data_IF_935514896304
#
_entry.id   IF_935514896304
#
_cell.length_a   1.000
_cell.length_b   1.000
_cell.length_c   1.000
_cell.angle_alpha   90.00
_cell.angle_beta   90.00
_cell.angle_gamma   90.00
#
_symmetry.space_group_name_H-M   'P 1'
#
loop_
_entity.id
_entity.type
_entity.pdbx_description
1 polymer ?
#
# COMPACT_ATOMS: atom_id res chain seq x y z
N UNK A 1 -5.33 12.73 -9.01
CA UNK A 1 -6.94 12.79 -8.43
C UNK A 1 -7.75 12.49 -10.73
N UNK A 2 -7.86 13.42 -10.98
CA UNK A 2 -8.25 13.06 -12.52
C UNK A 2 -8.38 11.89 -12.97
N UNK A 3 -7.00 11.39 -13.51
CA UNK A 3 -7.28 9.75 -13.77
C UNK A 3 -7.96 9.11 -13.17
N UNK A 4 -7.91 8.92 -11.59
CA UNK A 4 -8.70 8.02 -11.14
C UNK A 4 -10.52 8.28 -10.98
N UNK A 5 -10.74 9.48 -10.91
CA UNK A 5 -12.02 9.91 -11.07
C UNK A 5 -12.51 9.75 -12.34
N UNK A 6 -11.41 10.04 -13.68
CA UNK A 6 -11.71 9.37 -14.88
C UNK A 6 -11.96 8.12 -15.34
N UNK A 7 -11.02 6.91 -14.64
CA UNK A 7 -11.43 5.73 -14.55
C UNK A 7 -12.53 5.30 -14.21
N UNK A 8 -13.08 5.71 -12.88
CA UNK A 8 -13.71 5.24 -12.03
C UNK A 8 -15.14 6.23 -12.95
N UNK A 9 -15.58 6.90 -13.52
CA UNK A 9 -16.78 7.22 -14.25
C UNK A 9 -17.05 7.04 -15.60
N UNK A 10 -15.68 6.79 -16.27
CA UNK A 10 -15.78 6.16 -17.73
C UNK A 10 -15.68 4.67 -17.68
N UNK A 11 -15.11 3.98 -17.10
CA UNK A 11 -15.08 2.43 -16.89
C UNK A 11 -15.84 2.06 -15.96
N UNK A 12 -16.06 2.19 -15.11
CA UNK A 12 -16.73 1.62 -13.96
C UNK A 12 -17.81 2.38 -13.01
N UNK A 13 -18.76 2.87 -13.72
CA UNK A 13 -19.97 4.01 -13.16
C UNK A 13 -20.96 3.60 -12.45
N UNK A 14 -20.76 2.02 -12.05
CA UNK A 14 -21.95 1.78 -11.49
C UNK A 14 -21.37 1.38 -9.74
N UNK A 15 -19.80 2.43 -9.66
CA UNK A 15 -19.75 1.99 -7.95
C UNK A 15 -20.41 2.85 -7.58
N UNK A 16 -21.46 1.73 -6.27
CA UNK A 16 -21.97 2.20 -5.05
C UNK A 16 -21.22 2.71 -4.20
N UNK A 17 -21.46 4.10 -3.38
CA UNK A 17 -20.69 4.67 -2.82
C UNK A 17 -21.41 4.81 -1.39
N UNK A 18 -21.24 3.12 -0.66
CA UNK A 18 -21.79 2.49 0.41
C UNK A 18 -20.59 2.43 0.89
N UNK A 19 -20.89 2.57 2.57
CA UNK A 19 -19.73 2.27 3.52
C UNK A 19 -20.21 0.69 3.89
N UNK A 20 -19.33 -0.02 3.50
CA UNK A 20 -19.26 -1.96 4.33
C UNK A 20 -19.25 -1.66 6.19
N UNK A 21 -19.84 -1.73 7.18
CA UNK A 21 -19.97 -2.05 8.52
C UNK A 21 -19.07 -2.87 8.77
N UNK A 22 -19.83 -4.44 8.33
CA UNK A 22 -19.75 -5.36 9.08
C UNK A 22 -20.02 -6.49 7.61
N UNK A 23 -18.85 -7.48 7.66
CA UNK A 23 -18.91 -8.96 6.66
C UNK A 23 -18.82 -9.73 7.82
N UNK A 24 -19.96 -10.78 7.14
CA UNK A 24 -19.80 -12.06 8.29
C UNK A 24 -20.42 -13.31 7.06
N UNK A 25 -19.80 -14.30 7.68
CA UNK A 25 -20.11 -15.74 7.02
C UNK A 25 -21.24 -15.63 7.14
N UNK A 26 -21.84 -16.28 5.96
CA UNK A 26 -23.60 -16.83 5.96
C UNK A 26 -23.43 -18.24 5.19
N UNK A 27 -24.77 -18.88 5.09
CA UNK A 27 -24.76 -19.84 4.47
C UNK A 27 -24.52 -19.61 2.29
N UNK A 28 -23.45 -20.17 1.85
CA UNK A 28 -23.55 -20.41 0.56
C UNK A 28 -22.83 -18.68 0.60
N UNK A 29 -22.17 -18.06 1.08
CA UNK A 29 -21.61 -16.72 0.83
C UNK A 29 -21.92 -15.58 2.04
N UNK A 30 -21.89 -14.32 2.23
CA UNK A 30 -20.95 -13.48 3.06
C UNK A 30 -22.41 -12.25 2.92
N UNK A 31 -22.80 -11.97 4.40
CA UNK A 31 -23.69 -10.98 4.70
C UNK A 31 -23.00 -9.70 4.92
N UNK A 32 -22.69 -8.53 4.32
CA UNK A 32 -22.66 -7.63 4.45
C UNK A 32 -23.20 -6.44 5.12
N UNK A 33 -23.13 -5.93 6.23
CA UNK A 33 -24.27 -4.46 6.66
C UNK A 33 -23.94 -3.10 6.31
N UNK A 34 -24.62 -2.16 5.92
CA UNK A 34 -24.38 -1.15 5.45
C UNK A 34 -25.41 0.34 6.49
N UNK A 35 -25.38 1.38 6.14
CA UNK A 35 -26.10 2.01 7.39
C UNK A 35 -28.01 2.05 6.77
N UNK A 36 -27.69 1.47 5.39
CA UNK A 36 -28.95 1.46 4.59
C UNK A 36 -29.43 0.23 4.46
N UNK A 37 -29.33 -1.25 5.17
CA UNK A 37 -29.42 -2.72 5.44
C UNK A 37 -28.50 -3.44 4.96
N UNK A 38 -28.77 -4.81 4.66
CA UNK A 38 -28.12 -5.73 4.51
C UNK A 38 -28.12 -6.18 3.08
N UNK A 39 -27.00 -6.71 2.53
CA UNK A 39 -26.52 -7.11 1.34
C UNK A 39 -25.63 -8.55 1.50
N UNK A 40 -26.44 -9.06 0.73
CA UNK A 40 -25.62 -10.51 0.04
C UNK A 40 -25.06 -11.00 -0.48
N UNK A 41 -23.61 -11.16 -0.04
CA UNK A 41 -22.79 -11.85 -2.14
C UNK A 41 -22.56 -13.06 -1.56
N UNK A 42 -22.13 -13.65 -2.48
CA UNK A 42 -21.63 -14.87 -2.96
C UNK A 42 -20.12 -14.73 -2.41
N UNK A 43 -19.17 -13.85 -3.14
CA UNK A 43 -18.00 -13.68 -2.72
C UNK A 43 -17.62 -11.78 -2.70
N UNK A 44 -16.62 -11.56 -1.87
CA UNK A 44 -16.36 -10.88 -1.40
C UNK A 44 -14.66 -10.44 -1.75
N UNK A 45 -14.30 -9.06 -2.37
CA UNK A 45 -12.90 -9.08 -2.82
C UNK A 45 -13.03 -7.58 -1.55
N UNK A 46 -11.60 -7.98 -1.28
CA UNK A 46 -11.32 -6.96 0.21
C UNK A 46 -10.06 -6.17 -0.75
N UNK A 47 -10.74 -5.07 -0.98
CA UNK A 47 -9.77 -4.25 -1.81
C UNK A 47 -9.38 -2.57 -1.26
N UNK A 48 -8.74 -2.43 0.14
CA UNK A 48 -9.14 -1.25 0.83
C UNK A 48 -8.01 -0.98 0.68
N UNK A 49 -6.74 -1.41 0.49
CA UNK A 49 -5.42 -0.71 0.11
C UNK A 49 -4.59 -0.54 1.60
N UNK A 50 -3.76 0.62 1.51
CA UNK A 50 -2.95 -0.10 2.60
C UNK A 50 -3.24 1.12 3.90
N UNK A 51 -4.57 1.91 3.94
CA UNK A 51 -4.70 3.03 4.69
C UNK A 51 -4.89 2.62 6.07
N UNK A 52 -5.75 1.26 6.37
CA UNK A 52 -5.75 0.55 7.76
C UNK A 52 -4.38 0.03 8.41
N UNK A 53 -3.48 0.18 7.69
CA UNK A 53 -2.66 -0.41 8.20
C UNK A 53 -1.18 0.41 8.63
N UNK A 54 -1.88 1.85 8.60
CA UNK A 54 -0.24 2.48 8.85
C UNK A 54 -0.15 1.93 10.34
N UNK A 55 1.74 2.33 10.19
CA UNK A 55 2.28 1.92 11.54
C UNK A 55 2.79 3.28 12.22
N UNK A 56 2.15 3.36 13.42
CA UNK A 56 3.04 4.38 14.01
C UNK A 56 3.99 3.31 15.21
N UNK A 57 5.35 3.70 15.18
CA UNK A 57 6.23 3.16 16.42
C UNK A 57 5.69 3.37 17.98
N UNK A 58 5.73 2.09 18.68
CA UNK A 58 4.96 2.07 19.99
C UNK A 58 5.60 3.14 20.87
N UNK A 59 6.62 4.13 20.52
CA UNK A 59 6.98 5.40 21.46
C UNK A 59 6.16 6.42 21.09
N UNK A 60 5.59 5.86 19.74
CA UNK A 60 4.84 7.28 19.34
C UNK A 60 3.06 7.38 19.80
N UNK A 61 2.50 5.48 20.12
CA UNK A 61 1.50 5.37 20.38
C UNK A 61 1.04 5.90 21.52
N UNK A 62 -0.32 6.52 21.57
CA UNK A 62 -0.63 7.16 23.18
C UNK A 62 -0.50 8.47 22.90
N UNK A 63 0.72 9.15 22.08
CA UNK A 63 0.64 11.06 22.33
C UNK A 63 -1.07 11.46 21.09
N UNK A 64 -0.95 12.92 21.83
CA UNK A 64 -2.51 13.02 21.16
C UNK A 64 -2.44 13.37 19.77
N UNK A 65 -3.26 13.43 18.77
CA UNK A 65 -3.27 12.84 17.38
C UNK A 65 -2.87 14.65 17.03
N UNK A 66 -3.32 15.26 17.67
CA UNK A 66 -2.93 16.74 18.08
C UNK A 66 -1.62 17.50 17.72
N UNK A 67 -0.26 16.38 18.10
CA UNK A 67 0.87 16.60 18.23
C UNK A 67 1.22 15.05 17.19
N UNK A 68 0.71 14.16 16.80
CA UNK A 68 1.88 12.86 16.10
C UNK A 68 0.56 11.88 15.48
N UNK A 69 0.56 12.37 14.22
CA UNK A 69 0.12 12.21 12.88
C UNK A 69 0.89 10.90 12.49
N UNK A 70 0.19 10.03 11.12
CA UNK A 70 0.56 9.70 10.05
C UNK A 70 1.19 10.02 8.71
N UNK A 71 1.86 10.08 7.69
CA UNK A 71 1.82 11.00 6.34
C UNK A 71 0.28 10.59 6.05
N UNK A 72 -0.58 9.38 5.84
CA UNK A 72 -1.66 8.73 5.11
C UNK A 72 -2.78 9.56 5.58
N UNK A 73 -2.67 10.31 6.82
CA UNK A 73 -3.75 10.80 7.65
C UNK A 73 -3.98 12.32 6.95
N UNK A 74 -3.18 12.50 6.23
CA UNK A 74 -2.98 13.94 5.50
C UNK A 74 -3.52 13.90 4.12
N UNK A 75 -4.16 14.64 3.54
CA UNK A 75 -4.67 14.80 2.00
C UNK A 75 -4.05 16.73 1.71
N UNK A 76 -4.12 17.57 2.82
CA UNK A 76 -3.94 18.82 2.88
C UNK A 76 -2.97 18.84 4.19
N UNK A 77 -1.66 19.59 3.84
CA UNK A 77 -0.54 19.95 4.90
C UNK A 77 -0.76 21.60 5.00
N UNK A 78 -1.67 22.68 4.83
CA UNK A 78 -2.02 23.74 4.95
C UNK A 78 -1.83 24.22 6.39
N UNK A 79 -2.08 23.42 7.15
CA UNK A 79 -2.27 23.68 8.78
C UNK A 79 -1.06 23.47 9.30
N UNK A 80 0.01 23.34 8.93
CA UNK A 80 1.42 23.06 9.30
C UNK A 80 2.29 24.35 8.35
N UNK A 81 2.06 25.34 8.22
CA UNK A 81 2.63 26.43 7.92
C UNK A 81 2.85 27.32 8.87
N UNK A 82 4.63 27.54 8.80
CA UNK A 82 5.21 28.32 9.76
C UNK A 82 5.26 27.46 11.38
N UNK A 83 5.18 26.11 11.17
CA UNK A 83 5.34 25.08 12.18
C UNK A 83 6.52 24.70 12.13
N UNK A 84 7.03 24.29 13.21
CA UNK A 84 8.23 23.06 13.25
C UNK A 84 7.92 21.66 13.13
N UNK A 85 8.46 20.89 12.13
CA UNK A 85 7.29 19.55 11.95
C UNK A 85 8.84 18.80 12.36
N UNK A 86 8.42 17.45 12.57
CA UNK A 86 9.34 16.75 12.83
C UNK A 86 9.09 14.87 11.50
N UNK A 87 9.39 14.95 10.63
CA UNK A 87 9.36 14.09 9.91
C UNK A 87 9.94 12.70 9.85
N UNK A 88 9.17 11.55 10.60
CA UNK A 88 9.45 10.46 10.99
C UNK A 88 9.92 9.64 9.43
N UNK A 89 11.24 8.71 9.17
CA UNK A 89 11.34 7.85 7.96
C UNK A 89 12.31 8.23 7.27
N UNK A 90 12.62 7.42 6.27
CA UNK A 90 13.29 7.60 4.50
C UNK A 90 12.31 6.98 3.59
N UNK A 91 11.11 6.93 3.37
CA UNK A 91 10.70 6.81 2.59
C UNK A 91 9.83 7.48 1.75
N UNK A 92 9.08 7.02 0.47
CA UNK A 92 8.98 7.86 -0.03
C UNK A 92 7.89 9.14 0.28
N UNK A 93 6.63 8.36 1.08
CA UNK A 93 5.79 8.96 1.88
C UNK A 93 6.41 10.01 2.58
N UNK A 94 7.49 9.56 3.37
CA UNK A 94 8.47 10.36 4.52
C UNK A 94 8.44 11.91 3.73
N UNK A 95 9.50 11.58 2.68
CA UNK A 95 10.34 12.58 1.77
C UNK A 95 9.56 13.23 0.83
N UNK A 96 8.33 12.81 0.44
CA UNK A 96 7.85 13.64 -0.09
C UNK A 96 6.95 14.70 0.25
N UNK A 97 6.32 14.02 1.94
CA UNK A 97 5.70 15.12 2.78
C UNK A 97 6.35 16.00 3.38
N UNK A 98 7.39 15.72 3.35
CA UNK A 98 8.81 16.98 3.83
C UNK A 98 8.74 17.74 3.05
N UNK A 99 9.13 17.32 1.52
CA UNK A 99 9.23 18.43 0.08
C UNK A 99 7.81 19.22 0.77
N UNK A 100 6.82 18.41 0.22
CA UNK A 100 5.33 19.53 0.32
C UNK A 100 5.25 20.35 1.58
N UNK A 101 5.57 19.85 3.03
CA UNK A 101 5.73 20.73 4.09
C UNK A 101 7.18 22.01 3.66
N UNK A 102 8.06 22.02 3.13
CA UNK A 102 8.78 23.13 3.08
C UNK A 102 8.46 24.13 2.06
N UNK A 103 7.98 23.28 1.05
CA UNK A 103 6.88 24.43 0.33
C UNK A 103 6.19 25.24 0.37
N UNK A 104 4.86 24.82 1.16
CA UNK A 104 4.14 25.17 1.96
C UNK A 104 4.69 26.51 2.94
N UNK A 105 6.13 26.43 3.60
CA UNK A 105 6.43 27.73 4.57
C UNK A 105 6.43 26.53 5.88
N UNK A 106 6.62 25.08 5.97
CA UNK A 106 6.68 24.90 7.41
C UNK A 106 8.06 24.51 7.39
N UNK A 107 9.19 24.92 8.80
CA UNK A 107 10.30 24.30 9.57
C UNK A 107 10.32 22.76 9.77
N UNK A 108 10.83 22.05 8.35
CA UNK A 108 10.97 20.77 8.59
C UNK A 108 12.40 20.05 8.72
N UNK A 109 12.64 19.23 9.64
CA UNK A 109 13.28 18.15 9.42
C UNK A 109 13.01 16.73 9.40
N UNK A 110 13.58 16.11 8.14
CA UNK A 110 13.58 14.65 8.28
C UNK A 110 14.46 14.02 9.29
N UNK A 111 13.80 12.91 9.90
CA UNK A 111 14.40 12.08 11.16
C UNK A 111 14.66 10.86 10.84
N UNK A 112 15.56 10.16 10.76
CA UNK A 112 15.83 8.65 9.89
C UNK A 112 16.71 8.01 10.68
N UNK A 113 16.32 6.76 10.56
CA UNK A 113 17.66 5.72 11.50
C UNK A 113 18.72 5.50 10.27
N UNK A 114 18.50 5.16 9.39
CA UNK A 114 19.49 5.26 8.43
C UNK A 114 19.50 5.90 7.12
N UNK A 115 20.50 5.69 6.19
CA UNK A 115 21.17 6.38 4.91
C UNK A 115 19.82 7.03 4.22
N UNK A 116 19.49 7.85 4.01
CA UNK A 116 18.42 8.20 2.75
C UNK A 116 19.11 8.10 1.65
N UNK A 117 18.09 7.32 0.51
CA UNK A 117 18.33 6.96 -0.68
C UNK A 117 17.09 7.53 -1.68
N UNK A 118 17.87 8.03 -2.64
CA UNK A 118 16.80 7.87 -4.03
C UNK A 118 17.14 6.93 -5.08
N UNK A 119 16.16 6.47 -5.96
CA UNK A 119 16.29 5.87 -6.64
C UNK A 119 16.57 6.76 -8.27
N UNK A 120 17.55 6.11 -8.89
CA UNK A 120 17.85 6.75 -10.16
C UNK A 120 16.40 7.11 -11.10
N UNK A 121 16.76 7.93 -12.16
CA UNK A 121 15.65 7.79 -12.89
C UNK A 121 15.86 6.64 -13.51
N UNK A 122 14.59 6.31 -14.58
CA UNK A 122 14.32 5.83 -15.74
C UNK A 122 15.13 5.89 -16.97
N UNK A 123 16.00 5.42 -17.36
CA UNK A 123 16.15 5.82 -18.63
C UNK A 123 15.35 5.57 -19.80
N UNK A 124 15.12 6.16 -20.53
CA UNK A 124 14.26 6.28 -21.48
C UNK A 124 14.39 5.52 -22.66
N UNK A 125 15.30 4.70 -22.70
CA UNK A 125 16.02 3.93 -23.52
C UNK A 125 17.52 3.56 -23.53
N UNK A 126 17.56 2.28 -22.45
CA UNK A 126 18.58 2.18 -22.09
C UNK A 126 19.37 1.34 -23.38
N UNK A 127 20.43 1.01 -23.58
CA UNK A 127 21.45 0.40 -24.60
C UNK A 127 21.40 -0.86 -24.64
N UNK A 128 21.41 -1.27 -25.63
CA UNK A 128 21.19 -3.06 -25.42
C UNK A 128 21.98 -3.73 -24.32
N UNK A 129 23.23 -3.43 -24.02
CA UNK A 129 23.98 -3.96 -23.15
C UNK A 129 23.57 -3.65 -21.81
N UNK A 130 23.41 -2.27 -21.54
CA UNK A 130 22.53 -1.98 -20.22
C UNK A 130 21.35 -2.82 -19.81
N UNK A 131 20.33 -3.19 -20.76
CA UNK A 131 19.41 -3.64 -20.68
C UNK A 131 19.39 -5.06 -20.59
N UNK A 132 20.35 -5.96 -21.01
CA UNK A 132 20.72 -7.16 -20.70
C UNK A 132 21.46 -7.57 -19.67
N UNK A 133 22.15 -6.18 -19.07
CA UNK A 133 22.65 -6.53 -17.28
C UNK A 133 21.94 -5.93 -16.62
N UNK A 134 20.91 -4.97 -16.82
CA UNK A 134 20.03 -4.63 -15.44
C UNK A 134 17.96 -4.54 -16.52
N UNK A 135 17.42 -5.59 -16.75
CA UNK A 135 16.17 -5.25 -17.19
C UNK A 135 15.26 -4.25 -16.72
N UNK A 136 15.12 -3.62 -17.55
CA UNK A 136 13.99 -2.25 -17.04
C UNK A 136 12.69 -2.52 -16.92
N UNK A 137 11.75 -2.58 -15.78
CA UNK A 137 10.24 -2.94 -15.82
C UNK A 137 9.90 -1.80 -14.47
N UNK A 138 8.59 -2.25 -14.20
CA UNK A 138 7.90 -1.05 -13.27
C UNK A 138 8.39 -1.14 -12.04
N UNK A 139 8.95 -2.45 -11.85
CA UNK A 139 9.59 -1.98 -9.54
C UNK A 139 10.77 -1.83 -10.06
N UNK A 140 11.55 -2.44 -10.53
CA UNK A 140 13.08 -1.59 -10.89
C UNK A 140 14.14 -2.41 -11.52
N UNK A 141 15.21 -2.05 -12.00
CA UNK A 141 16.16 -2.36 -12.71
C UNK A 141 16.98 -3.40 -12.57
N UNK A 142 16.65 -4.46 -12.09
CA UNK A 142 17.23 -5.48 -11.87
C UNK A 142 16.50 -7.02 -12.84
N UNK A 143 17.06 -8.26 -12.90
CA UNK A 143 16.75 -9.61 -12.78
C UNK A 143 15.63 -10.22 -11.83
N UNK A 144 15.71 -9.77 -10.58
CA UNK A 144 14.83 -10.29 -9.44
C UNK A 144 13.90 -9.22 -9.35
N UNK A 145 13.86 -8.21 -9.86
CA UNK A 145 12.39 -7.16 -10.13
C UNK A 145 11.94 -7.98 -11.22
N UNK A 146 12.21 -7.80 -11.86
CA UNK A 146 12.17 -8.30 -13.64
C UNK A 146 10.85 -9.67 -13.56
N UNK A 147 11.61 -10.42 -12.57
CA UNK A 147 11.05 -12.04 -12.35
C UNK A 147 10.32 -11.59 -11.77
N UNK A 148 10.04 -10.71 -10.52
CA UNK A 148 8.71 -10.69 -9.91
C UNK A 148 7.69 -10.17 -10.41
N UNK A 149 7.99 -9.31 -11.47
CA UNK A 149 6.82 -8.37 -12.00
C UNK A 149 6.56 -9.36 -12.99
N UNK A 150 7.16 -10.29 -14.00
CA UNK A 150 7.22 -10.89 -15.15
C UNK A 150 6.11 -12.44 -14.51
N UNK A 151 6.36 -13.25 -13.39
CA UNK A 151 6.42 -14.37 -13.11
C UNK A 151 5.75 -14.18 -11.78
N UNK A 152 5.02 -13.51 -11.06
CA UNK A 152 4.06 -13.42 -9.58
C UNK A 152 3.32 -14.44 -9.50
N UNK A 153 2.97 -15.53 -9.93
CA UNK A 153 2.49 -16.90 -9.99
C UNK A 153 3.58 -17.90 -9.43
N UNK A 154 5.19 -17.32 -9.83
CA UNK A 154 6.25 -17.92 -9.64
C UNK A 154 6.68 -18.16 -8.27
N UNK A 155 6.27 -16.72 -7.84
CA UNK A 155 6.89 -16.55 -6.19
C UNK A 155 6.29 -17.13 -4.76
N UNK A 156 5.21 -17.86 -5.28
CA UNK A 156 4.45 -18.83 -4.50
C UNK A 156 5.50 -20.10 -4.35
N UNK A 157 6.77 -20.56 -5.54
CA UNK A 157 7.37 -21.43 -5.05
C UNK A 157 8.51 -21.12 -3.75
N UNK A 158 8.20 -20.07 -3.80
CA UNK A 158 9.67 -19.71 -2.66
C UNK A 158 9.09 -19.70 -1.07
N UNK A 159 10.00 -19.96 -0.43
CA UNK A 159 9.85 -20.53 1.18
C UNK A 159 9.33 -19.08 1.45
N UNK A 160 8.09 -19.56 2.80
CA UNK A 160 7.19 -18.48 3.36
C UNK A 160 8.27 -17.06 3.62
N UNK A 161 9.32 -17.80 4.79
CA UNK A 161 9.95 -16.68 5.10
C UNK A 161 10.81 -15.89 4.39
N UNK A 162 11.23 -16.76 2.86
CA UNK A 162 11.86 -15.97 1.84
C UNK A 162 10.68 -14.83 1.64
N UNK A 163 9.49 -15.59 1.39
CA UNK A 163 8.56 -14.65 0.46
C UNK A 163 7.89 -13.25 1.53
N UNK A 164 8.06 -13.51 2.67
CA UNK A 164 7.63 -12.59 3.45
C UNK A 164 9.09 -11.16 3.86
N UNK A 165 10.04 -11.59 3.54
CA UNK A 165 11.14 -10.69 3.23
C UNK A 165 11.49 -10.40 2.78
N UNK A 166 11.07 -10.61 0.98
CA UNK A 166 11.00 -9.92 -0.27
C UNK A 166 9.89 -8.86 -0.71
N UNK A 167 8.92 -9.61 0.00
CA UNK A 167 7.41 -8.82 0.18
C UNK A 167 7.85 -7.33 0.99
N UNK A 168 8.63 -7.34 2.14
CA UNK A 168 8.79 -6.17 2.85
C UNK A 168 10.18 -5.43 2.69
N UNK A 169 11.48 -6.05 1.86
CA UNK A 169 12.89 -5.40 1.64
C UNK A 169 12.60 -5.29 0.00
N UNK A 170 11.82 -6.11 -0.58
CA UNK A 170 12.39 -5.49 -2.17
C UNK A 170 11.65 -3.93 -2.30
N UNK A 171 12.33 -3.15 -2.92
CA UNK A 171 11.98 -1.50 -3.24
C UNK A 171 11.78 -1.25 -1.49
N UNK A 172 12.81 -1.61 -0.48
CA UNK A 172 13.26 -0.45 0.21
C UNK A 172 12.84 0.60 0.79
N UNK A 173 12.72 1.62 1.90
CA UNK A 173 12.44 2.62 1.79
C UNK A 173 13.55 3.25 1.22
N UNK A 174 12.99 4.20 0.16
CA UNK A 174 13.98 5.28 -0.79
C UNK A 174 13.01 6.32 -1.07
N UNK A 175 13.51 7.32 -1.87
CA UNK A 175 12.88 8.39 -2.54
C UNK A 175 13.03 8.26 -3.67
N UNK A 176 11.71 8.86 -4.54
CA UNK A 176 11.43 8.81 -6.34
C UNK A 176 12.94 10.40 -6.55
N UNK A 177 13.67 9.84 -7.33
CA UNK A 177 14.95 10.96 -8.55
C UNK A 177 14.44 12.27 -7.85
N UNK A 178 13.24 12.50 -7.89
CA UNK A 178 12.67 14.24 -8.34
C UNK A 178 12.51 14.49 -7.23
N UNK A 179 12.69 14.04 -5.90
CA UNK A 179 12.34 14.48 -4.55
C UNK A 179 13.86 14.91 -4.20
N UNK A 180 15.22 14.65 -4.52
CA UNK A 180 16.35 14.78 -4.37
C UNK A 180 16.88 16.03 -4.54
N UNK A 181 16.35 16.89 -5.46
CA UNK A 181 16.54 18.73 -5.77
C UNK A 181 15.78 19.43 -4.61
N UNK A 182 14.41 18.99 -4.16
CA UNK A 182 13.58 19.40 -3.42
C UNK A 182 13.95 19.25 -1.79
N UNK A 183 14.72 18.19 -1.40
CA UNK A 183 15.25 18.57 -0.37
C UNK A 183 16.89 18.49 0.29
N UNK A 184 17.59 18.20 -0.54
CA UNK A 184 18.99 18.06 -0.18
C UNK A 184 19.22 19.71 -0.53
N UNK A 185 20.01 20.11 0.21
CA UNK A 185 20.03 21.86 0.91
C UNK A 185 19.33 22.82 1.38
N UNK A 186 17.76 21.84 0.69
CA UNK A 186 16.56 22.73 1.45
C UNK A 186 16.00 22.27 3.01
N UNK A 187 16.12 21.02 3.05
CA UNK A 187 15.52 20.40 4.47
C UNK A 187 16.33 19.87 5.51
N UNK A 188 16.73 19.91 6.30
CA UNK A 188 17.59 19.04 7.12
C UNK A 188 17.03 17.74 7.46
N UNK A 189 18.38 16.99 6.77
CA UNK A 189 18.57 15.32 6.59
C UNK A 189 19.06 14.62 7.81
N UNK A 190 18.34 14.64 8.73
CA UNK A 190 18.79 13.84 9.83
C UNK A 190 18.96 12.10 9.43
N UNK A 191 20.01 11.39 9.36
CA UNK A 191 20.16 10.16 9.45
C UNK A 191 21.40 9.42 10.65
N UNK A 192 21.30 8.10 10.93
CA UNK A 192 21.73 7.23 11.73
C UNK A 192 21.10 7.91 13.29
N UNK A 193 19.71 8.28 12.90
CA UNK A 193 19.25 8.89 14.40
C UNK A 193 18.19 7.44 14.80
N UNK A 194 18.51 7.19 16.45
CA UNK A 194 17.49 6.45 17.24
C UNK A 194 16.42 7.16 17.69
N UNK A 195 15.63 7.04 17.38
CA UNK A 195 14.52 7.43 18.93
C UNK A 195 14.38 7.16 19.65
N UNK A 196 14.55 7.37 21.06
CA UNK A 196 14.45 6.58 22.52
C UNK A 196 13.60 7.10 23.20
N UNK A 197 12.78 7.97 23.00
CA UNK A 197 11.63 8.58 23.42
C UNK A 197 10.93 9.68 22.96
N UNK A 198 9.82 9.84 23.13
CA UNK A 198 8.86 10.26 22.70
C UNK A 198 7.68 11.06 23.88
N UNK A 199 7.56 12.72 24.13
CA UNK A 199 6.55 12.68 25.17
C UNK A 199 5.66 14.29 24.76
N UNK A 200 4.64 14.34 25.16
CA UNK A 200 3.77 15.14 25.10
C UNK A 200 4.63 16.55 26.15
N UNK A 201 4.70 18.07 25.29
CA UNK A 201 5.31 18.65 25.90
C UNK A 201 4.78 20.03 26.14
N UNK A 202 3.43 20.11 26.67
CA UNK A 202 2.93 21.14 26.44
C UNK A 202 1.62 20.43 25.27
N UNK A 203 2.10 21.57 23.86
CA UNK A 203 1.43 22.10 22.86
C UNK A 203 2.33 21.11 21.80
N UNK A 204 3.29 20.77 22.40
CA UNK A 204 4.70 20.34 21.13
C UNK A 204 5.03 18.47 21.88
N UNK A 205 5.59 18.33 20.94
CA UNK A 205 6.25 16.97 20.78
C UNK A 205 7.86 17.06 21.31
N UNK A 206 8.22 16.58 22.40
CA UNK A 206 9.96 16.31 22.63
C UNK A 206 10.26 14.92 22.38
N UNK A 207 11.01 14.47 21.01
CA UNK A 207 11.72 13.48 20.85
C UNK A 207 13.27 13.47 21.47
N UNK A 208 13.47 12.21 21.96
CA UNK A 208 15.05 11.81 22.58
C UNK A 208 15.41 11.04 21.14
N UNK A 209 16.73 11.61 21.03
CA UNK A 209 17.81 10.90 19.76
C UNK A 209 18.91 10.18 20.75
N UNK A 210 18.81 9.20 19.83
CA UNK A 210 20.41 8.33 19.75
C UNK A 210 21.12 8.09 18.88
N UNK A 211 22.57 7.73 18.64
CA UNK A 211 22.90 7.56 17.33
C UNK A 211 24.29 8.08 16.65
N UNK A 212 23.66 8.47 15.57
CA UNK A 212 24.95 9.86 14.99
C UNK A 212 24.75 11.28 15.67
N UNK A 213 23.98 11.41 16.64
CA UNK A 213 23.50 12.65 17.42
C UNK A 213 22.97 12.24 18.79
N UNK A 214 23.32 12.47 19.84
CA UNK A 214 22.63 12.62 21.08
C UNK A 214 21.88 13.92 21.58
N UNK A 215 20.36 13.42 21.85
CA UNK A 215 19.94 14.51 22.55
C UNK A 215 18.41 15.06 22.19
N UNK A 216 17.99 16.04 22.04
CA UNK A 216 16.66 16.30 22.14
C UNK A 216 16.12 17.18 20.36
N UNK A 217 14.77 17.14 20.15
CA UNK A 217 14.18 18.28 19.16
C UNK A 217 13.04 18.25 20.20
N UNK A 218 12.12 19.20 19.61
CA UNK A 218 11.19 19.50 20.00
C UNK A 218 10.51 20.20 18.92
N UNK A 219 9.26 19.82 18.52
CA UNK A 219 8.05 19.97 17.30
C UNK A 219 6.93 20.27 17.91
N UNK A 220 6.04 20.82 17.10
CA UNK A 220 5.24 21.67 17.06
C UNK A 220 3.89 20.31 16.55
N UNK A 221 4.66 19.49 15.68
CA UNK A 221 3.97 18.29 15.17
C UNK A 221 5.19 17.29 14.43
N UNK A 222 4.59 16.13 15.02
CA UNK A 222 5.43 14.83 14.54
C UNK A 222 4.90 14.41 13.61
N UNK A 223 5.23 14.25 11.86
CA UNK A 223 4.53 13.02 10.98
C UNK A 223 5.52 11.85 11.19
N UNK A 224 4.79 10.77 10.92
CA UNK A 224 5.37 9.25 10.94
C UNK A 224 4.91 9.07 9.78
N UNK A 225 6.28 8.86 8.79
CA UNK A 225 6.73 8.48 7.49
C UNK A 225 6.68 6.78 7.41
N UNK A 226 6.15 5.86 8.48
CA UNK A 226 7.34 5.09 8.88
C UNK A 226 6.25 3.91 8.23
N UNK A 227 5.41 4.05 7.29
CA UNK A 227 4.93 2.72 6.46
C UNK A 227 3.68 2.05 7.07
N UNK A 228 3.64 0.68 6.27
CA UNK A 228 2.32 0.20 6.65
C UNK A 228 2.92 -1.10 7.47
N UNK A 229 2.13 -1.88 8.90
CA UNK A 229 2.29 -3.13 9.17
C UNK A 229 1.14 -3.83 8.62
N UNK A 230 1.09 -5.03 8.08
CA UNK A 230 0.13 -5.78 7.76
C UNK A 230 -0.44 -6.52 9.00
N UNK A 231 -1.98 -6.48 9.47
CA UNK A 231 -2.41 -6.95 10.86
C UNK A 231 -3.98 -7.22 10.10
N UNK A 232 -4.47 -8.45 10.12
CA UNK A 232 -5.59 -8.52 9.83
C UNK A 232 -7.03 -8.29 10.83
N UNK A 233 -6.20 -8.34 11.88
CA UNK A 233 -7.24 -7.22 12.91
C UNK A 233 -7.72 -5.91 12.91
N UNK A 234 -6.98 -5.46 12.39
CA UNK A 234 -7.37 -4.14 11.86
C UNK A 234 -8.27 -3.90 11.10
N UNK A 235 -9.20 -4.60 10.60
CA UNK A 235 -9.92 -4.65 9.43
C UNK A 235 -11.59 -5.03 10.02
N UNK A 236 -11.49 -4.18 10.79
CA UNK A 236 -12.91 -4.05 12.13
C UNK A 236 -13.94 -4.45 11.45
N UNK A 237 -14.36 -4.44 10.02
CA UNK A 237 -15.22 -4.46 9.67
C UNK A 237 -15.38 -5.86 9.23
N UNK A 238 -14.14 -7.06 9.14
CA UNK A 238 -14.89 -8.28 9.01
C UNK A 238 -14.96 -8.89 10.37
N UNK A 239 -15.98 -9.45 10.48
CA UNK A 239 -16.63 -9.97 11.91
C UNK A 239 -15.33 -11.10 12.34
N UNK A 240 -15.10 -10.25 13.54
CA UNK A 240 -13.90 -11.61 14.30
C UNK A 240 -14.06 -13.28 14.10
N UNK A 241 -14.61 -13.61 13.80
CA UNK A 241 -14.83 -15.44 13.36
C UNK A 241 -14.57 -15.41 11.91
N UNK A 242 -14.64 -14.47 11.33
CA UNK A 242 -14.61 -14.46 9.63
C UNK A 242 -12.83 -14.50 9.72
N UNK A 243 -12.31 -13.43 10.25
CA UNK A 243 -10.83 -12.80 10.46
C UNK A 243 -10.50 -14.03 11.43
N UNK A 244 -10.94 -14.90 12.26
CA UNK A 244 -10.09 -15.87 12.36
C UNK A 244 -9.82 -17.17 12.15
N UNK A 245 -10.76 -17.49 10.87
CA UNK A 245 -10.80 -18.30 10.37
C UNK A 245 -9.68 -18.50 8.42
N UNK A 246 -9.13 -16.79 8.57
CA UNK A 246 -8.27 -16.78 7.30
C UNK A 246 -7.00 -16.84 8.01
N UNK A 247 -6.47 -18.13 7.24
CA UNK A 247 -4.73 -18.53 7.57
C UNK A 247 -4.13 -17.09 7.27
N UNK A 248 -3.05 -16.64 7.88
CA UNK A 248 -2.36 -15.24 7.76
C UNK A 248 -0.57 -15.97 7.54
N UNK A 249 0.27 -15.17 6.99
CA UNK A 249 1.55 -15.36 7.04
C UNK A 249 2.30 -13.63 6.92
N UNK A 250 2.56 -13.43 8.12
CA UNK A 250 3.58 -12.18 8.40
C UNK A 250 2.53 -11.33 8.35
N UNK A 251 1.55 -11.13 8.92
CA UNK A 251 0.32 -10.45 9.21
C UNK A 251 -0.82 -10.31 7.98
N UNK A 252 -0.52 -11.08 7.09
CA UNK A 252 -1.42 -10.80 5.68
C UNK A 252 -1.69 -12.52 5.29
N UNK A 253 -2.80 -12.20 4.62
CA UNK A 253 -3.24 -13.20 4.56
C UNK A 253 -2.65 -14.11 3.28
N UNK A 254 -2.46 -15.67 3.46
CA UNK A 254 -1.79 -16.92 2.78
C UNK A 254 -3.11 -16.67 1.71
N UNK A 255 -3.04 -16.54 0.50
CA UNK A 255 -3.69 -16.34 -0.84
C UNK A 255 -3.52 -17.29 -1.81
N UNK A 256 -4.40 -17.93 -2.74
CA UNK A 256 -4.25 -18.71 -3.70
C UNK A 256 -3.27 -18.03 -5.12
N UNK A 257 -3.21 -18.72 -6.00
CA UNK A 257 -2.93 -17.85 -7.46
C UNK A 257 -4.09 -17.24 -7.85
N UNK A 258 -5.04 -17.19 -7.08
CA UNK A 258 -6.41 -16.38 -7.55
C UNK A 258 -6.75 -15.57 -6.89
N UNK A 259 -5.75 -15.15 -5.34
CA UNK A 259 -6.00 -14.03 -4.59
C UNK A 259 -7.54 -14.74 -3.76
N UNK A 260 -7.35 -15.91 -3.86
CA UNK A 260 -8.55 -16.21 -2.81
C UNK A 260 -8.35 -16.86 -1.14
N UNK A 261 -8.85 -16.57 -0.35
CA UNK A 261 -7.64 -16.51 1.18
C UNK A 261 -8.46 -18.36 1.18
N UNK A 262 -8.01 -18.51 2.80
CA UNK A 262 -8.51 -19.72 3.16
C UNK A 262 -10.04 -20.13 3.51
N UNK A 263 -10.57 -18.58 3.39
CA UNK A 263 -12.19 -19.00 3.63
C UNK A 263 -12.52 -18.59 1.87
N UNK A 264 -13.36 -19.68 1.82
CA UNK A 264 -13.96 -20.02 -0.04
C UNK A 264 -14.68 -18.56 -0.14
N UNK A 265 -14.30 -18.38 -1.86
CA UNK A 265 -15.37 -16.94 -1.52
C UNK A 265 -14.87 -15.67 -1.20
N UNK A 266 -13.67 -15.85 -0.18
CA UNK A 266 -12.99 -14.10 0.65
C UNK A 266 -12.03 -14.08 -0.29
N UNK A 267 -11.64 -12.99 -1.03
CA UNK A 267 -10.22 -12.46 -1.66
C UNK A 267 -9.96 -11.50 -0.88
N UNK A 268 -8.42 -11.63 -1.17
CA UNK A 268 -8.05 -10.21 -1.18
C UNK A 268 -7.03 -9.77 -2.18
N UNK A 269 -6.73 -8.37 -2.14
CA UNK A 269 -5.88 -7.90 -3.47
C UNK A 269 -4.76 -6.52 -2.93
N UNK A 270 -4.19 -6.30 -3.83
CA UNK A 270 -3.71 -4.99 -3.59
C UNK A 270 -2.30 -5.42 -2.71
N UNK A 271 -1.80 -4.73 -2.08
CA UNK A 271 -0.53 -4.77 -0.95
C UNK A 271 -0.07 -6.08 0.21
N UNK A 272 -2.06 -6.26 0.16
CA UNK A 272 -1.78 -7.51 1.52
C UNK A 272 -1.52 -8.94 0.41
N UNK A 273 -1.60 -8.75 -1.19
CA UNK A 273 -1.59 -10.27 -1.52
C UNK A 273 0.39 -9.86 -1.43
N UNK A 274 0.99 -9.29 -1.41
CA UNK A 274 2.22 -9.21 -1.42
C UNK A 274 3.74 -10.53 -1.13
N UNK A 275 2.92 -10.70 0.28
CA UNK A 275 3.44 -12.16 0.85
C UNK A 275 3.60 -13.15 0.32
N UNK A 276 2.07 -13.55 -0.72
CA UNK A 276 1.89 -14.48 -1.49
C UNK A 276 2.23 -14.46 -2.71
N UNK A 277 2.06 -13.15 -3.24
CA UNK A 277 1.99 -13.61 -4.94
C UNK A 277 3.60 -12.04 -5.39
N UNK A 278 3.85 -11.86 -4.08
CA UNK A 278 5.61 -11.05 -4.92
C UNK A 278 5.24 -9.23 -4.77
N UNK A 279 6.20 -8.86 -4.14
CA UNK A 279 6.77 -7.25 -4.11
C UNK A 279 5.58 -6.57 -5.55
N UNK A 280 5.34 -6.77 -6.26
CA UNK A 280 4.55 -5.68 -7.42
C UNK A 280 3.10 -5.60 -6.73
N UNK A 281 2.31 -6.65 -6.12
CA UNK A 281 1.27 -6.74 -5.53
C UNK A 281 1.19 -5.13 -4.35
N UNK A 282 2.10 -4.40 -4.83
CA UNK A 282 2.19 -3.42 -3.74
C UNK A 282 1.68 -2.23 -4.46
N UNK A 283 2.43 -2.20 -5.77
CA UNK A 283 2.04 -1.12 -6.66
C UNK A 283 0.87 -1.12 -7.97
N UNK A 284 0.25 -0.12 -8.23
CA UNK A 284 -0.17 -0.34 -9.66
C UNK A 284 0.12 -1.21 -10.27
N UNK A 285 1.49 -1.53 -11.02
CA UNK A 285 2.45 -2.26 -11.98
C UNK A 285 1.72 -3.52 -11.63
N UNK A 286 1.04 -4.39 -10.46
CA UNK A 286 0.82 -5.60 -10.35
C UNK A 286 -0.81 -5.74 -10.17
N UNK A 287 -1.57 -4.65 -11.03
CA UNK A 287 -3.03 -4.91 -11.19
C UNK A 287 -3.41 -5.39 -12.27
N UNK A 288 -2.47 -5.74 -13.24
CA UNK A 288 -2.30 -6.31 -14.60
C UNK A 288 -2.92 -7.84 -14.33
N UNK A 289 -2.11 -8.69 -13.56
CA UNK A 289 -1.76 -9.74 -13.11
C UNK A 289 -3.26 -10.16 -11.99
N UNK A 290 -3.12 -8.87 -11.08
CA UNK A 290 -4.30 -9.24 -10.01
C UNK A 290 -5.39 -8.77 -10.69
N UNK A 291 -6.22 -7.73 -11.51
CA UNK A 291 -7.07 -7.83 -12.11
C UNK A 291 -7.36 -8.90 -13.19
N UNK A 292 -6.67 -9.68 -13.98
CA UNK A 292 -7.16 -11.06 -14.74
C UNK A 292 -6.98 -12.11 -14.00
N UNK A 293 -6.64 -12.58 -13.12
CA UNK A 293 -6.97 -13.70 -12.59
C UNK A 293 -7.56 -13.48 -11.33
N UNK A 294 -8.15 -12.39 -10.64
CA UNK A 294 -9.51 -12.25 -9.65
C UNK A 294 -10.28 -12.90 -10.47
N UNK A 295 -10.26 -12.06 -11.57
CA UNK A 295 -11.71 -11.84 -12.45
C UNK A 295 -12.51 -13.52 -13.21
N UNK A 296 -11.34 -13.86 -14.03
CA UNK A 296 -11.00 -15.38 -14.46
C UNK A 296 -11.77 -16.22 -13.10
N UNK A 297 -10.89 -15.80 -12.23
CA UNK A 297 -11.61 -17.27 -10.89
C UNK A 297 -13.29 -16.53 -10.16
N UNK A 298 -13.72 -15.56 -10.58
CA UNK A 298 -14.45 -14.95 -10.17
C UNK A 298 -16.00 -15.02 -11.16
N UNK A 299 -16.01 -15.21 -12.54
CA UNK A 299 -16.01 -15.88 -13.35
C UNK A 299 -16.57 -17.46 -13.42
N UNK A 300 -15.62 -17.97 -13.47
CA UNK A 300 -14.99 -19.41 -13.88
C UNK A 300 -16.22 -20.44 -12.91
N UNK A 301 -17.24 -19.90 -12.13
CA UNK A 301 -18.09 -20.52 -11.41
C UNK A 301 -19.36 -20.52 -11.70
N UNK A 302 -19.45 -19.34 -13.06
CA UNK A 302 -20.69 -18.82 -13.04
C UNK A 302 -21.19 -19.62 -14.09
N UNK A 303 -19.94 -20.79 -15.21
CA UNK A 303 -20.29 -21.53 -15.84
C UNK A 303 -20.79 -22.65 -15.67
N UNK A 304 -20.48 -23.25 -13.92
CA UNK A 304 -21.07 -24.66 -13.35
C UNK A 304 -22.39 -24.65 -12.66
N UNK A 305 -22.71 -23.32 -12.72
CA UNK A 305 -24.72 -23.12 -12.02
C UNK A 305 -25.50 -23.07 -13.00
N UNK A 306 -24.48 -22.62 -14.49
CA UNK A 306 -26.15 -22.39 -15.48
C UNK A 306 -25.74 -23.40 -16.65
N UNK A 307 -25.52 -24.59 -16.33
CA UNK A 307 -25.87 -25.79 -17.12
C UNK A 307 -27.12 -26.11 -17.55
N UNK A 308 -28.21 -25.39 -17.08
CA UNK A 308 -29.48 -26.56 -16.83
C UNK A 308 -30.59 -25.43 -17.61
N UNK A 309 -30.12 -23.86 -17.82
CA UNK A 309 -31.32 -23.31 -18.91
C UNK A 309 -30.17 -22.45 -19.65
N UNK A 310 -30.24 -23.32 -21.12
CA UNK A 310 -30.08 -22.94 -22.38
C UNK A 310 -30.85 -21.51 -22.97
N UNK A 311 -30.30 -20.66 -23.32
CA UNK A 311 -30.54 -20.05 -24.31
C UNK A 311 -29.37 -18.93 -25.34
N UNK A 312 -29.52 -19.06 -26.40
CA UNK A 312 -28.56 -18.62 -27.91
C UNK A 312 -29.37 -16.91 -27.65
N UNK A 313 -28.18 -15.74 -27.33
CA UNK A 313 -27.99 -15.13 -28.60
C UNK A 313 -27.25 -13.43 -27.82
N UNK A 314 -26.17 -13.63 -28.31
CA UNK A 314 -25.06 -12.45 -28.66
C UNK A 314 -23.67 -12.33 -28.97
N UNK A 315 -23.59 -12.86 -29.96
CA UNK A 315 -22.12 -13.14 -30.89
C UNK A 315 -21.41 -11.28 -30.89
N UNK A 316 -20.42 -11.41 -30.56
CA UNK A 316 -19.16 -10.79 -31.07
C UNK A 316 -18.93 -9.64 -31.58
N UNK A 317 -18.47 -8.68 -30.61
CA UNK A 317 -18.13 -7.80 -30.66
C UNK A 317 -16.41 -7.81 -30.52
N UNK A 318 -15.30 -7.54 -31.78
CA UNK A 318 -14.04 -7.78 -30.92
C UNK A 318 -13.74 -6.36 -30.79
N UNK A 319 -13.07 -5.97 -29.54
CA UNK A 319 -12.32 -4.81 -29.18
C UNK A 319 -11.48 -4.53 -30.18
N UNK A 320 -11.43 -3.69 -30.48
CA UNK A 320 -10.63 -3.01 -32.03
C UNK A 320 -9.54 -1.80 -31.07
N UNK A 321 -8.47 -2.61 -30.78
CA UNK A 321 -7.24 -1.28 -30.27
C UNK A 321 -7.11 -0.19 -31.35
N UNK A 322 -7.55 0.84 -30.81
CA UNK A 322 -6.54 1.89 -31.51
C UNK A 322 -5.54 2.48 -31.02
N UNK A 323 -4.47 2.61 -31.36
CA UNK A 323 -3.85 3.34 -30.68
C UNK A 323 -2.76 4.95 -31.23
N UNK A 324 -3.47 6.34 -31.23
CA UNK A 324 -2.56 6.80 -31.66
C UNK A 324 -2.37 7.75 -30.65
#
# INVERSE_FOLDING_TARGET
MGYADWFCSSLVPDIEQVHITSVKSATGGFQLSTADGELWARRVVVATGVMPFAYLPDLLEGLPTSLVTHTSQHSDLSEFRGRRVGVIGRGQSALETAALLHELGAEVEVLARGPIWFHDPVLETPSFGASVRKPANPLCESWACWGYYTFPGGFRALPERVRIDKARTVLGPAGSWWLRPRLEGQVPLRTGLQITGARADGDRVRLTFDGSERGEGVYDHVIAGTGYRFDLGRLSYLAPELRSAVAIAGGAPILSRSFESSVPGLFFVGAMAAPSLGPSMRFISGTWFTARRCADRLASDQHGAGADQASPDHADRPLQTTLA
#
